data_IF_200297148681
#
_entry.id   IF_200297148681
#
_cell.length_a   1.000
_cell.length_b   1.000
_cell.length_c   1.000
_cell.angle_alpha   90.00
_cell.angle_beta   90.00
_cell.angle_gamma   90.00
#
_symmetry.space_group_name_H-M   'P 1'
#
loop_
_entity.id
_entity.type
_entity.pdbx_description
1 polymer ?
#
# COMPACT_ATOMS: atom_id res chain seq x y z
N UNK A 1 -11.49 -21.26 -20.09
CA UNK A 1 -10.16 -21.07 -20.24
C UNK A 1 -9.25 -22.37 -20.44
N UNK A 2 -8.86 -23.08 -21.50
CA UNK A 2 -8.09 -24.15 -21.84
C UNK A 2 -7.06 -24.07 -21.12
N UNK A 3 -6.43 -24.10 -19.71
CA UNK A 3 -5.28 -24.06 -18.87
C UNK A 3 -5.18 -25.45 -19.15
N UNK A 4 -3.35 -25.41 -20.33
CA UNK A 4 -2.90 -26.98 -20.45
C UNK A 4 -2.40 -27.76 -19.30
N UNK A 5 -2.23 -27.07 -18.11
CA UNK A 5 -1.82 -27.90 -16.74
C UNK A 5 -2.95 -27.49 -15.84
N UNK A 6 -3.36 -28.86 -15.41
CA UNK A 6 -4.44 -29.60 -14.61
C UNK A 6 -3.95 -29.01 -13.19
N UNK A 7 -3.17 -28.98 -12.62
CA UNK A 7 -2.50 -28.13 -11.38
C UNK A 7 -3.01 -26.19 -11.83
N UNK A 8 -2.29 -25.72 -13.22
CA UNK A 8 -2.31 -24.13 -12.83
C UNK A 8 -4.06 -24.03 -12.66
N UNK A 9 -5.05 -24.84 -13.59
CA UNK A 9 -6.42 -25.09 -13.79
C UNK A 9 -7.14 -24.72 -12.15
N UNK A 10 -6.83 -25.72 -11.48
CA UNK A 10 -7.17 -26.14 -10.10
C UNK A 10 -7.19 -24.81 -9.36
N UNK A 11 -5.98 -24.14 -9.45
CA UNK A 11 -5.49 -23.12 -8.62
C UNK A 11 -6.67 -21.63 -9.17
N UNK A 12 -6.22 -21.63 -10.40
CA UNK A 12 -7.37 -20.46 -10.75
C UNK A 12 -8.18 -20.67 -10.83
N UNK A 13 -9.39 -22.07 -10.76
CA UNK A 13 -10.52 -21.64 -10.44
C UNK A 13 -10.53 -21.35 -8.84
N UNK A 14 -9.93 -22.02 -7.55
CA UNK A 14 -9.80 -21.66 -6.49
C UNK A 14 -9.50 -20.12 -5.97
N UNK A 15 -8.76 -19.62 -6.77
CA UNK A 15 -8.34 -18.37 -6.58
C UNK A 15 -9.75 -17.82 -6.62
N UNK A 16 -10.36 -17.85 -7.99
CA UNK A 16 -11.17 -16.90 -8.52
C UNK A 16 -12.77 -17.19 -7.74
N UNK A 17 -12.87 -18.13 -7.30
CA UNK A 17 -14.13 -18.63 -6.64
C UNK A 17 -14.01 -17.93 -5.08
N UNK A 18 -12.41 -17.90 -4.20
CA UNK A 18 -12.39 -17.48 -3.10
C UNK A 18 -12.51 -16.17 -3.08
N UNK A 19 -12.05 -15.39 -4.32
CA UNK A 19 -11.36 -13.64 -4.11
C UNK A 19 -12.75 -13.12 -4.94
N UNK A 20 -12.92 -13.91 -5.88
CA UNK A 20 -14.17 -12.93 -7.06
C UNK A 20 -12.54 -12.78 -7.89
N UNK A 21 -11.53 -12.69 -8.28
CA UNK A 21 -10.53 -12.18 -8.95
C UNK A 21 -10.40 -12.60 -9.94
N UNK A 22 -10.23 -12.54 -11.70
CA UNK A 22 -10.11 -13.55 -12.62
C UNK A 22 -8.43 -13.61 -12.52
N UNK A 23 -7.55 -14.03 -12.90
CA UNK A 23 -6.15 -14.64 -13.75
C UNK A 23 -5.99 -14.22 -15.09
N UNK A 24 -5.25 -13.47 -15.24
CA UNK A 24 -5.01 -12.52 -16.29
C UNK A 24 -3.63 -13.68 -17.25
N UNK A 25 -3.88 -13.49 -18.71
CA UNK A 25 -2.99 -13.65 -19.60
C UNK A 25 -2.42 -12.48 -19.88
N UNK A 26 -0.70 -12.86 -20.68
CA UNK A 26 -0.12 -11.75 -21.57
C UNK A 26 -0.12 -10.44 -20.33
N UNK A 27 0.50 -10.58 -19.14
CA UNK A 27 0.60 -10.05 -18.51
C UNK A 27 1.96 -9.89 -18.06
N UNK A 28 3.33 -8.47 -18.15
CA UNK A 28 4.30 -8.33 -17.98
C UNK A 28 4.57 -8.48 -16.38
N UNK A 29 5.10 -8.87 -16.13
CA UNK A 29 6.04 -9.74 -14.59
C UNK A 29 7.34 -9.37 -14.76
N UNK A 30 7.95 -9.05 -13.87
CA UNK A 30 9.19 -8.57 -13.33
C UNK A 30 9.58 -8.87 -12.01
N UNK A 31 10.53 -10.29 -11.67
CA UNK A 31 10.75 -10.53 -10.41
C UNK A 31 11.94 -9.82 -10.26
N UNK A 32 11.85 -9.24 -8.60
CA UNK A 32 12.98 -7.99 -7.66
C UNK A 32 13.31 -8.97 -6.74
N UNK A 33 14.55 -9.17 -7.23
CA UNK A 33 15.52 -10.09 -5.51
C UNK A 33 15.40 -9.78 -4.62
N UNK A 34 15.54 -8.28 -4.22
CA UNK A 34 15.90 -7.82 -3.45
C UNK A 34 14.87 -6.22 -3.16
N UNK A 35 15.17 -5.75 -1.71
CA UNK A 35 14.19 -4.71 -0.75
C UNK A 35 15.04 -3.26 -1.42
N UNK A 36 15.75 -3.39 -1.67
CA UNK A 36 16.72 -2.14 -2.13
C UNK A 36 16.36 -1.95 -4.01
N UNK A 37 16.36 -2.98 -4.69
CA UNK A 37 15.90 -3.14 -6.25
C UNK A 37 14.24 -2.49 -5.89
N UNK A 38 13.79 -3.34 -5.26
CA UNK A 38 12.18 -2.87 -5.11
C UNK A 38 12.14 -1.48 -4.87
N UNK A 39 12.71 -1.00 -4.03
CA UNK A 39 12.87 0.29 -3.12
C UNK A 39 12.93 1.02 -4.52
N UNK A 40 14.19 1.55 -5.34
CA UNK A 40 14.48 2.32 -6.18
C UNK A 40 13.18 2.08 -7.55
N UNK A 41 13.17 1.16 -7.92
CA UNK A 41 11.77 1.14 -8.77
C UNK A 41 10.58 1.57 -8.07
N UNK A 42 10.66 1.44 -7.02
CA UNK A 42 9.36 1.93 -6.45
C UNK A 42 9.30 3.57 -6.80
N UNK A 43 9.97 4.13 -6.34
CA UNK A 43 10.16 5.49 -6.08
C UNK A 43 10.30 6.29 -7.91
N UNK A 44 10.71 5.54 -8.93
CA UNK A 44 10.76 5.81 -10.37
C UNK A 44 9.26 5.71 -10.77
N UNK A 45 8.38 4.82 -10.23
CA UNK A 45 7.24 4.41 -10.72
C UNK A 45 6.00 5.03 -9.83
N UNK A 46 6.50 5.71 -8.71
CA UNK A 46 5.69 6.98 -7.72
C UNK A 46 5.91 7.97 -8.51
N UNK A 47 6.99 8.70 -9.23
CA UNK A 47 7.72 9.55 -9.94
C UNK A 47 6.71 9.97 -11.38
N UNK A 48 6.34 8.43 -11.70
CA UNK A 48 5.72 8.70 -13.29
C UNK A 48 4.10 8.52 -13.08
N UNK A 49 3.36 8.40 -12.00
CA UNK A 49 2.24 8.35 -11.71
C UNK A 49 1.34 9.95 -12.04
N UNK A 50 0.51 9.80 -12.58
CA UNK A 50 -0.81 10.62 -13.42
C UNK A 50 -2.21 11.63 -12.69
N UNK A 51 -2.39 10.32 -12.26
CA UNK A 51 -3.82 10.11 -11.71
C UNK A 51 -4.33 9.72 -10.46
N UNK A 52 -3.55 8.62 -9.94
CA UNK A 52 -3.97 8.11 -8.68
C UNK A 52 -2.45 7.77 -8.14
N UNK A 53 -1.97 7.20 -6.91
CA UNK A 53 -1.08 6.50 -6.25
C UNK A 53 -2.30 6.31 -5.01
N UNK A 54 -2.23 4.64 -4.82
CA UNK A 54 -2.62 4.07 -3.49
C UNK A 54 -1.48 3.15 -2.96
N UNK A 55 -1.04 3.34 -1.79
CA UNK A 55 -0.54 2.45 -1.18
C UNK A 55 -0.59 1.86 0.20
N UNK A 56 -0.79 0.51 0.08
CA UNK A 56 -1.04 -0.23 1.36
C UNK A 56 0.23 -1.18 1.92
N UNK A 57 0.47 -0.95 2.71
CA UNK A 57 1.80 -1.63 3.61
C UNK A 57 1.62 -2.01 4.76
N UNK A 58 2.00 -3.28 5.21
CA UNK A 58 1.76 -3.56 6.61
C UNK A 58 2.67 -3.14 7.66
N UNK A 59 3.62 -2.54 7.83
CA UNK A 59 4.14 -1.30 8.32
C UNK A 59 4.86 -0.48 7.76
N UNK A 60 4.39 1.39 7.99
CA UNK A 60 5.06 1.68 7.83
C UNK A 60 6.32 2.29 8.76
N UNK A 61 7.43 3.09 8.99
CA UNK A 61 8.18 3.45 9.74
C UNK A 61 9.15 4.66 9.14
N UNK A 62 8.93 5.96 10.24
CA UNK A 62 10.25 6.85 9.68
C UNK A 62 11.49 7.00 9.90
N UNK A 63 12.18 7.20 8.38
CA UNK A 63 13.29 6.75 8.27
C UNK A 63 13.69 7.32 6.89
N UNK A 64 15.09 6.93 6.17
CA UNK A 64 15.02 7.09 4.86
C UNK A 64 14.55 6.41 3.50
N UNK A 65 13.84 5.52 3.64
CA UNK A 65 12.87 4.89 3.02
C UNK A 65 11.63 5.37 3.08
N UNK A 66 10.99 5.74 4.26
CA UNK A 66 9.64 6.35 4.43
C UNK A 66 9.67 7.49 3.87
N UNK A 67 10.38 8.38 4.32
CA UNK A 67 10.44 9.91 4.28
C UNK A 67 10.96 10.38 2.58
N UNK A 68 11.81 9.70 1.99
CA UNK A 68 12.02 9.78 0.41
C UNK A 68 10.57 9.72 -0.30
N UNK A 69 9.85 8.13 0.14
CA UNK A 69 8.43 7.89 -0.50
C UNK A 69 7.57 9.26 -0.17
N UNK A 70 7.58 9.63 0.85
CA UNK A 70 6.74 10.31 1.19
C UNK A 70 6.99 12.20 0.51
N UNK A 71 8.10 12.34 0.46
CA UNK A 71 8.38 13.30 -0.06
C UNK A 71 7.78 13.24 -2.21
N UNK A 72 8.37 12.39 -2.55
CA UNK A 72 7.98 11.97 -3.93
C UNK A 72 6.16 12.30 -3.74
N UNK A 73 5.26 11.29 -2.87
CA UNK A 73 3.84 11.92 -2.80
C UNK A 73 3.67 13.18 -2.71
N UNK A 74 3.98 14.03 -1.65
CA UNK A 74 4.13 15.30 -1.74
C UNK A 74 4.28 16.22 -2.94
N UNK A 75 5.27 15.47 -3.93
CA UNK A 75 5.36 16.25 -5.05
C UNK A 75 4.00 15.96 -5.85
N UNK A 76 3.67 14.43 -6.00
CA UNK A 76 2.54 14.36 -6.60
C UNK A 76 1.67 14.77 -6.22
N UNK A 77 0.98 14.97 -5.28
CA UNK A 77 -0.20 15.60 -4.78
C UNK A 77 -0.48 17.36 -5.23
N UNK A 78 0.74 18.07 -5.66
CA UNK A 78 1.01 19.50 -6.26
C UNK A 78 0.77 19.47 -7.52
N UNK A 79 1.10 17.78 -8.38
CA UNK A 79 0.90 17.54 -9.75
C UNK A 79 -0.51 17.35 -9.85
N UNK A 80 -1.57 17.19 -8.90
CA UNK A 80 -2.72 16.97 -8.82
C UNK A 80 -2.79 15.61 -9.17
N UNK A 81 -2.12 14.69 -8.73
CA UNK A 81 -2.35 12.89 -8.60
C UNK A 81 -3.20 12.40 -7.02
N UNK A 82 -4.19 12.24 -7.37
CA UNK A 82 -5.06 11.61 -5.77
C UNK A 82 -3.82 10.02 -4.87
N UNK A 83 -3.23 10.81 -3.64
CA UNK A 83 -2.54 10.34 -3.16
C UNK A 83 -3.47 9.47 -1.91
N UNK A 84 -3.71 8.08 -1.84
CA UNK A 84 -4.09 6.94 -0.93
C UNK A 84 -3.25 5.87 0.18
N UNK A 85 -3.05 6.53 1.32
CA UNK A 85 -2.17 5.47 2.18
C UNK A 85 -3.13 4.76 2.89
N UNK A 86 -2.91 3.39 3.52
CA UNK A 86 -3.36 3.21 4.05
C UNK A 86 -2.01 1.89 5.12
N UNK A 87 -2.28 1.71 5.86
CA UNK A 87 -1.07 0.87 6.95
C UNK A 87 -1.81 0.18 7.76
N UNK A 88 -0.97 -0.50 8.29
CA UNK A 88 -1.43 -1.45 9.99
C UNK A 88 -0.88 -0.53 11.05
N UNK A 89 -2.26 0.00 11.86
CA UNK A 89 -1.82 1.28 12.82
C UNK A 89 -1.58 -0.12 14.39
N UNK A 90 -1.43 -0.83 14.30
CA UNK A 90 -1.17 -2.03 15.57
C UNK A 90 0.29 -1.89 15.39
N UNK A 91 0.88 -2.92 13.91
CA UNK A 91 2.11 -3.21 13.47
C UNK A 91 2.82 -1.80 13.36
N UNK A 92 2.30 -0.51 13.17
CA UNK A 92 3.73 0.93 12.80
C UNK A 92 3.40 1.52 13.95
N UNK A 93 2.71 1.18 14.91
CA UNK A 93 2.41 1.58 16.48
C UNK A 93 3.28 2.39 17.47
N UNK A 94 4.50 1.44 17.14
CA UNK A 94 5.67 2.01 18.08
C UNK A 94 6.97 2.63 16.38
N UNK A 95 6.64 2.72 15.51
CA UNK A 95 7.31 3.32 14.42
C UNK A 95 6.99 4.82 14.09
N UNK A 96 5.16 5.41 14.30
CA UNK A 96 4.99 6.39 13.85
C UNK A 96 4.53 6.91 15.57
N UNK A 97 4.85 8.80 15.28
CA UNK A 97 3.98 9.19 16.31
C UNK A 97 2.51 8.88 16.27
N UNK A 98 1.94 9.02 17.89
CA UNK A 98 0.45 8.88 17.41
C UNK A 98 -0.28 9.72 16.89
N UNK A 99 -1.10 8.90 16.12
CA UNK A 99 -1.92 10.20 15.50
C UNK A 99 -1.50 10.62 14.02
N UNK A 100 -0.22 9.98 13.41
CA UNK A 100 0.90 10.22 12.24
C UNK A 100 -0.49 10.76 11.15
N UNK A 101 -1.39 9.53 10.84
CA UNK A 101 -2.26 9.75 9.82
C UNK A 101 -3.00 10.96 9.60
N UNK A 102 -3.15 11.74 10.60
CA UNK A 102 -3.61 13.06 10.65
C UNK A 102 -2.20 14.08 9.84
N UNK A 103 -1.50 13.66 10.34
CA UNK A 103 -0.04 14.54 9.48
C UNK A 103 0.32 14.52 7.97
N UNK A 104 -0.39 13.04 7.76
CA UNK A 104 -0.22 12.29 6.34
C UNK A 104 -1.48 13.63 5.67
N UNK A 105 -2.61 13.02 6.05
CA UNK A 105 -4.15 14.27 5.68
C UNK A 105 -3.41 15.92 5.48
N UNK A 106 -3.16 16.13 6.50
CA UNK A 106 -2.75 17.47 6.48
C UNK A 106 -1.90 18.14 5.40
N UNK A 107 -0.97 16.75 4.84
CA UNK A 107 -0.28 17.07 3.23
C UNK A 107 -1.03 17.04 2.28
N UNK A 108 -2.29 16.60 2.47
CA UNK A 108 -3.07 16.07 1.30
C UNK A 108 -3.23 14.30 0.71
N UNK A 109 -2.83 14.05 1.69
CA UNK A 109 -2.31 12.26 1.95
C UNK A 109 -4.11 11.95 2.39
N UNK A 110 -5.06 11.30 1.26
CA UNK A 110 -5.91 10.61 2.29
C UNK A 110 -5.40 9.62 2.88
N UNK A 111 -5.05 9.56 3.83
CA UNK A 111 -4.68 8.29 5.07
C UNK A 111 -5.65 7.68 5.80
N UNK A 112 -5.16 6.27 6.32
CA UNK A 112 -6.21 5.91 6.99
C UNK A 112 -5.44 4.61 7.78
N UNK A 113 -5.20 4.28 8.70
CA UNK A 113 -4.86 3.09 9.39
C UNK A 113 -6.40 1.75 9.95
N UNK A 114 -5.00 0.85 9.26
CA UNK A 114 -6.10 -0.25 9.56
C UNK A 114 -5.67 -0.87 10.71
N UNK A 115 -6.73 -1.41 11.67
CA UNK A 115 -6.55 -1.81 12.95
C UNK A 115 -6.01 -1.10 13.95
N UNK A 116 -6.41 0.70 14.00
CA UNK A 116 -5.63 1.48 14.54
C UNK A 116 -5.33 1.02 16.02
N UNK A 117 -4.58 0.98 16.82
CA UNK A 117 -4.29 0.84 18.18
C UNK A 117 -5.25 1.25 19.42
N UNK A 118 -6.56 1.13 19.82
CA UNK A 118 -7.03 1.84 20.68
C UNK A 118 -6.84 1.45 22.16
N UNK A 119 -6.04 2.83 22.98
CA UNK A 119 -6.56 2.61 23.67
C UNK A 119 -7.53 1.92 25.07
N UNK A 120 -7.56 1.21 25.74
CA UNK A 120 -8.35 0.20 26.72
C UNK A 120 -9.27 0.98 27.54
N UNK A 121 -9.13 2.56 27.51
CA UNK A 121 -10.09 3.29 28.16
C UNK A 121 -11.02 3.70 27.20
N UNK A 122 -11.09 4.04 26.17
CA UNK A 122 -11.99 4.24 25.17
C UNK A 122 -13.66 2.85 24.98
N UNK A 123 -13.98 3.16 26.32
CA UNK A 123 -15.60 2.94 26.75
C UNK A 123 -15.71 3.63 28.08
N UNK A 124 -16.33 4.33 27.62
CA UNK A 124 -17.58 5.39 28.37
C UNK A 124 -18.06 6.22 27.42
N UNK A 125 -19.56 6.20 27.20
CA UNK A 125 -20.79 7.41 27.19
C UNK A 125 -20.72 7.41 25.67
N UNK A 126 -21.50 6.73 25.12
CA UNK A 126 -22.70 6.82 23.98
C UNK A 126 -22.40 6.99 22.55
#
# INVERSE_FOLDING_TARGET
LQILDKQVSSLTKYVYEKTGCPVYKNTDVTYLESGEKKYGILLDELKKAKNFIFLEYFIIEQGEVWDSVLEVLCEKIREGVEVRVMYDGLCSLSKLPIGYFKKLRELGIKSKPFAPARPFFYNTAE
#
